data_IF_047247159680
#
_entry.id   IF_047247159680
#
_cell.length_a   1.000
_cell.length_b   1.000
_cell.length_c   1.000
_cell.angle_alpha   90.00
_cell.angle_beta   90.00
_cell.angle_gamma   90.00
#
_symmetry.space_group_name_H-M   'P 1'
#
loop_
_entity.id
_entity.type
_entity.pdbx_description
1 polymer ?
#
# COMPACT_ATOMS: atom_id res chain seq x y z
N UNK A 1 18.99 -3.82 -30.64
CA UNK A 1 17.04 -4.54 -30.23
C UNK A 1 16.23 -3.40 -29.71
N UNK A 2 15.72 -3.30 -29.86
CA UNK A 2 14.44 -1.92 -29.41
C UNK A 2 13.30 -2.97 -28.56
N UNK A 3 13.18 -3.72 -28.71
CA UNK A 3 12.47 -4.53 -28.25
C UNK A 3 12.84 -5.39 -26.90
N UNK A 4 14.09 -4.99 -26.38
CA UNK A 4 14.44 -5.97 -25.20
C UNK A 4 14.04 -5.21 -23.88
N UNK A 5 14.06 -3.84 -23.92
CA UNK A 5 13.76 -3.33 -22.88
C UNK A 5 12.67 -2.55 -22.79
N UNK A 6 11.77 -2.20 -21.56
CA UNK A 6 10.37 -1.67 -21.28
C UNK A 6 10.46 -0.84 -20.05
N UNK A 7 9.75 0.43 -20.18
CA UNK A 7 9.32 1.05 -18.93
C UNK A 7 8.36 1.02 -18.15
N UNK A 8 8.15 0.90 -17.17
CA UNK A 8 6.75 0.65 -16.35
C UNK A 8 6.59 0.42 -15.33
N UNK A 9 5.53 0.84 -14.42
CA UNK A 9 5.33 0.67 -13.27
C UNK A 9 5.59 -0.43 -12.44
N UNK A 10 6.24 -0.88 -11.85
CA UNK A 10 6.66 -2.37 -10.48
C UNK A 10 5.34 -2.17 -9.92
N UNK A 11 4.67 -3.55 -9.51
CA UNK A 11 3.88 -3.84 -8.70
C UNK A 11 4.23 -5.47 -8.17
N UNK A 12 4.38 -5.24 -7.09
CA UNK A 12 4.76 -6.39 -6.10
C UNK A 12 3.35 -7.64 -6.01
N UNK A 13 3.33 -8.45 -6.65
CA UNK A 13 2.64 -9.60 -5.65
C UNK A 13 2.19 -10.12 -4.73
N UNK A 14 3.53 -10.88 -4.29
CA UNK A 14 3.94 -11.48 -3.62
C UNK A 14 5.41 -11.29 -3.35
N UNK A 15 5.98 -11.86 -2.71
CA UNK A 15 7.38 -11.77 -1.84
C UNK A 15 8.24 -12.27 -2.94
N UNK A 16 8.00 -13.53 -4.14
CA UNK A 16 8.65 -14.02 -5.22
C UNK A 16 8.05 -13.47 -6.54
N UNK A 17 7.18 -13.15 -6.58
CA UNK A 17 6.81 -12.40 -7.72
C UNK A 17 6.33 -11.02 -7.72
N UNK A 18 6.05 -10.46 -9.04
CA UNK A 18 6.08 -9.35 -9.69
C UNK A 18 5.33 -9.12 -11.18
N UNK A 19 5.20 -7.60 -11.24
CA UNK A 19 4.35 -7.49 -12.54
C UNK A 19 5.11 -6.25 -12.82
N UNK A 20 4.91 -6.03 -14.15
CA UNK A 20 5.30 -4.33 -14.50
C UNK A 20 4.20 -3.98 -15.41
N UNK A 21 3.45 -2.90 -14.99
CA UNK A 21 2.25 -1.87 -15.89
C UNK A 21 3.00 -1.29 -16.57
N UNK A 22 2.03 -0.88 -17.50
CA UNK A 22 0.99 -1.72 -18.27
C UNK A 22 0.97 -2.67 -18.73
N UNK A 23 2.27 -3.10 -19.80
CA UNK A 23 2.64 -4.63 -20.12
C UNK A 23 2.27 -5.54 -19.66
N UNK A 24 2.14 -5.69 -18.56
CA UNK A 24 1.81 -6.74 -17.88
C UNK A 24 3.28 -8.07 -17.94
N UNK A 25 4.06 -7.30 -17.74
CA UNK A 25 5.17 -8.50 -18.05
C UNK A 25 5.39 -9.17 -16.32
N UNK A 26 5.22 -10.06 -16.30
CA UNK A 26 5.56 -10.87 -15.05
C UNK A 26 6.87 -11.20 -14.82
N UNK A 27 7.33 -11.06 -13.87
CA UNK A 27 8.76 -11.34 -13.04
C UNK A 27 8.77 -12.08 -11.60
N UNK A 28 9.24 -13.34 -11.76
CA UNK A 28 9.35 -14.60 -10.83
C UNK A 28 10.93 -13.93 -9.81
N UNK A 29 11.30 -14.83 -9.19
CA UNK A 29 12.37 -14.92 -7.97
C UNK A 29 12.60 -13.33 -7.80
N UNK A 30 12.89 -13.12 -6.31
CA UNK A 30 13.44 -12.06 -5.53
C UNK A 30 14.97 -11.82 -6.32
N UNK A 31 15.90 -12.27 -7.07
CA UNK A 31 17.05 -12.22 -7.55
C UNK A 31 16.63 -11.20 -8.48
N UNK A 32 15.48 -11.29 -9.51
CA UNK A 32 14.77 -11.09 -10.97
C UNK A 32 13.84 -9.90 -10.76
N UNK A 33 13.26 -9.56 -9.44
CA UNK A 33 12.92 -8.15 -9.17
C UNK A 33 13.58 -7.11 -8.39
N UNK A 34 14.87 -7.66 -8.31
CA UNK A 34 16.02 -7.15 -7.90
C UNK A 34 15.48 -6.04 -6.59
N UNK A 35 16.11 -4.42 -6.94
CA UNK A 35 15.38 -4.12 -5.21
C UNK A 35 14.32 -3.35 -5.67
N UNK A 36 13.68 -3.22 -6.26
CA UNK A 36 12.03 -2.52 -6.73
C UNK A 36 11.29 -2.81 -5.80
N UNK A 37 10.84 -1.77 -5.27
CA UNK A 37 9.32 -2.06 -4.32
C UNK A 37 8.16 -2.15 -5.25
N UNK A 38 6.89 -2.04 -4.67
CA UNK A 38 5.47 -1.48 -5.50
C UNK A 38 5.66 -0.19 -5.55
N UNK A 39 4.95 0.40 -6.83
CA UNK A 39 4.89 1.72 -6.98
C UNK A 39 6.47 2.30 -7.35
N UNK A 40 7.51 1.98 -7.94
CA UNK A 40 8.83 1.96 -8.86
C UNK A 40 8.42 2.29 -10.15
N UNK A 41 9.22 3.32 -11.00
CA UNK A 41 9.27 3.10 -11.99
C UNK A 41 10.12 2.34 -12.66
N UNK A 42 10.34 1.54 -13.55
CA UNK A 42 11.34 0.55 -13.47
C UNK A 42 11.86 0.30 -14.76
N UNK A 43 12.99 -0.11 -15.11
CA UNK A 43 13.01 -0.89 -16.57
C UNK A 43 13.88 -2.32 -16.23
N UNK A 44 12.39 -2.98 -17.15
CA UNK A 44 12.75 -4.54 -17.43
C UNK A 44 13.17 -4.70 -18.19
N UNK A 45 13.54 -5.84 -18.36
CA UNK A 45 13.93 -6.73 -19.15
C UNK A 45 13.26 -7.87 -19.67
N UNK A 46 13.12 -7.98 -20.72
CA UNK A 46 11.38 -8.71 -21.47
C UNK A 46 12.15 -10.26 -21.25
N UNK A 47 11.83 -11.56 -21.07
CA UNK A 47 12.18 -12.59 -20.95
C UNK A 47 12.68 -12.86 -22.12
N UNK A 48 13.09 -13.82 -23.08
CA UNK A 48 14.33 -14.78 -23.64
C UNK A 48 13.51 -15.97 -23.42
N UNK A 49 14.35 -17.11 -24.65
CA UNK A 49 14.26 -18.52 -24.45
C UNK A 49 15.05 -18.74 -23.24
N UNK A 50 16.15 -18.34 -23.09
CA UNK A 50 17.30 -18.60 -22.20
C UNK A 50 17.34 -17.78 -20.50
N UNK A 51 16.67 -16.70 -20.89
CA UNK A 51 16.57 -16.06 -19.53
C UNK A 51 14.93 -15.27 -19.06
N UNK A 52 14.69 -15.49 -17.60
CA UNK A 52 13.64 -15.00 -17.15
C UNK A 52 13.42 -13.48 -17.10
N UNK A 53 12.15 -12.81 -17.44
CA UNK A 53 12.22 -11.03 -17.22
C UNK A 53 12.78 -11.22 -16.40
N UNK A 54 13.62 -9.36 -16.19
CA UNK A 54 13.63 -9.01 -14.75
C UNK A 54 13.98 -7.62 -14.58
N UNK A 55 14.21 -7.04 -13.36
CA UNK A 55 14.17 -5.53 -13.16
C UNK A 55 15.99 -5.21 -13.42
N UNK A 56 15.84 -4.40 -14.08
CA UNK A 56 17.66 -4.19 -14.93
C UNK A 56 18.10 -2.81 -14.01
N UNK A 57 17.03 -1.71 -13.64
CA UNK A 57 17.20 -0.42 -13.14
C UNK A 57 15.80 -0.15 -12.14
N UNK A 58 15.97 0.80 -11.17
CA UNK A 58 14.72 1.73 -11.24
C UNK A 58 14.67 3.48 -11.39
N UNK A 59 14.03 3.77 -11.92
CA UNK A 59 14.04 5.39 -12.72
C UNK A 59 13.55 6.32 -11.58
N UNK A 60 12.94 5.75 -11.35
CA UNK A 60 11.84 6.77 -10.12
C UNK A 60 11.85 5.88 -9.17
N UNK A 61 11.90 6.03 -7.80
CA UNK A 61 11.60 5.74 -6.69
C UNK A 61 10.22 5.87 -5.89
N UNK A 62 9.41 5.27 -6.05
CA UNK A 62 7.92 5.54 -4.96
C UNK A 62 8.52 5.65 -3.43
N UNK A 63 8.82 6.99 -2.74
CA UNK A 63 9.36 7.25 -1.60
C UNK A 63 8.26 6.67 -0.73
N UNK A 64 6.87 6.66 -0.60
CA UNK A 64 6.29 6.16 -0.22
C UNK A 64 6.04 4.65 0.60
N UNK A 65 6.59 4.23 -0.23
CA UNK A 65 7.01 2.99 -0.21
C UNK A 65 8.48 2.26 0.29
N UNK A 66 8.99 3.62 1.05
CA UNK A 66 10.22 3.28 1.60
C UNK A 66 9.97 3.20 3.23
N UNK A 67 8.85 3.62 3.61
CA UNK A 67 8.33 3.80 5.47
C UNK A 67 7.52 2.24 5.37
N UNK A 68 7.79 1.64 5.98
CA UNK A 68 6.77 0.16 6.49
C UNK A 68 6.45 -0.22 7.93
N UNK A 69 5.39 -0.44 8.23
CA UNK A 69 5.01 -0.96 9.32
C UNK A 69 5.07 -2.57 9.42
N UNK A 70 5.91 -2.90 10.41
CA UNK A 70 6.38 -4.30 10.33
C UNK A 70 6.71 -4.73 11.69
N UNK A 71 6.04 -6.08 12.22
CA UNK A 71 6.87 -7.09 13.05
C UNK A 71 8.08 -7.74 13.42
N UNK A 72 8.77 -7.04 14.18
CA UNK A 72 9.98 -7.55 14.68
C UNK A 72 9.87 -9.75 15.24
N UNK A 73 10.74 -10.32 14.00
CA UNK A 73 10.39 -11.71 14.15
C UNK A 73 11.86 -12.87 15.57
N UNK A 74 10.64 -12.90 15.80
CA UNK A 74 11.20 -13.93 17.25
C UNK A 74 12.49 -14.23 17.12
N UNK A 75 13.31 -14.78 15.97
CA UNK A 75 14.43 -15.57 15.76
C UNK A 75 15.34 -14.53 15.92
N UNK A 76 16.71 -14.86 16.52
CA UNK A 76 18.02 -14.08 16.58
C UNK A 76 18.63 -14.57 16.20
N UNK A 77 18.40 -14.83 14.88
CA UNK A 77 19.18 -15.50 13.24
C UNK A 77 20.72 -15.06 13.89
N UNK A 78 21.43 -14.12 14.28
CA UNK A 78 22.46 -13.83 14.96
C UNK A 78 22.95 -15.08 15.77
N UNK A 79 22.21 -15.40 16.34
CA UNK A 79 22.53 -16.47 17.47
C UNK A 79 23.40 -17.81 17.22
N UNK A 80 22.64 -18.11 15.66
CA UNK A 80 23.37 -19.41 14.95
C UNK A 80 24.76 -18.84 14.63
N UNK A 81 24.97 -17.76 14.61
CA UNK A 81 26.54 -17.82 13.86
C UNK A 81 27.46 -17.93 14.98
N UNK A 82 28.53 -18.49 15.11
CA UNK A 82 29.81 -18.81 15.71
C UNK A 82 30.97 -17.18 15.85
N UNK A 83 30.77 -17.11 17.07
CA UNK A 83 31.80 -15.95 17.36
C UNK A 83 32.26 -15.15 15.73
N UNK A 84 31.65 -14.46 15.44
CA UNK A 84 32.05 -13.64 14.51
C UNK A 84 32.63 -12.37 15.24
N UNK A 85 33.90 -11.22 14.56
CA UNK A 85 34.63 -9.97 15.52
C UNK A 85 33.25 -8.98 14.89
N UNK A 86 32.49 -9.26 14.31
CA UNK A 86 31.22 -8.17 14.14
C UNK A 86 30.72 -7.60 15.35
N UNK A 87 30.84 -5.94 15.09
CA UNK A 87 30.28 -5.27 16.23
C UNK A 87 28.68 -5.13 16.24
N UNK A 88 28.27 -5.43 14.97
CA UNK A 88 26.92 -5.64 14.41
C UNK A 88 25.81 -6.95 14.44
N UNK A 89 25.05 -6.37 15.32
CA UNK A 89 23.78 -8.02 14.98
C UNK A 89 22.59 -7.66 14.18
N UNK A 90 22.33 -8.64 12.85
CA UNK A 90 20.92 -8.15 12.67
C UNK A 90 19.62 -8.78 12.84
N UNK A 91 19.02 -8.05 12.57
CA UNK A 91 17.58 -8.72 13.12
C UNK A 91 16.48 -8.03 11.92
N UNK A 92 15.77 -9.19 11.71
CA UNK A 92 14.19 -9.19 10.88
C UNK A 92 13.28 -8.52 10.99
N UNK A 93 12.63 -7.79 10.18
CA UNK A 93 11.77 -7.17 10.56
C UNK A 93 10.49 -7.51 9.24
N UNK A 94 9.46 -7.91 9.33
CA UNK A 94 8.60 -8.67 8.60
C UNK A 94 6.96 -7.22 8.55
N UNK A 95 7.15 -7.02 7.04
CA UNK A 95 6.27 -6.23 7.00
C UNK A 95 4.44 -7.06 7.27
N UNK A 96 3.89 -6.05 7.36
CA UNK A 96 2.17 -6.22 7.83
C UNK A 96 2.12 -6.54 6.10
N UNK A 97 2.26 -5.52 5.39
CA UNK A 97 2.07 -5.98 3.81
C UNK A 97 2.94 -7.16 3.28
N UNK A 98 2.30 -8.14 3.26
CA UNK A 98 3.28 -9.62 2.66
C UNK A 98 3.26 -9.22 1.49
N UNK A 99 3.25 -8.50 0.83
CA UNK A 99 4.25 -8.43 -0.76
C UNK A 99 5.33 -7.77 -0.63
N UNK A 100 5.60 -6.87 0.58
CA UNK A 100 6.52 -6.03 0.56
C UNK A 100 7.68 -6.88 1.02
N UNK A 101 9.27 -6.58 0.77
CA UNK A 101 10.01 -7.36 1.16
C UNK A 101 10.30 -7.23 2.84
N UNK A 102 10.85 -8.18 3.61
CA UNK A 102 11.67 -8.36 4.83
C UNK A 102 12.36 -7.52 5.06
N UNK A 103 13.13 -6.83 6.30
CA UNK A 103 13.80 -5.66 6.18
C UNK A 103 14.29 -5.55 7.40
N UNK A 104 16.02 -5.65 7.16
CA UNK A 104 17.24 -5.50 8.05
C UNK A 104 17.49 -4.71 8.63
N UNK A 105 17.52 -4.52 9.90
CA UNK A 105 17.95 -3.61 10.88
C UNK A 105 19.04 -3.96 11.56
N UNK A 106 19.89 -3.32 11.81
CA UNK A 106 21.30 -3.22 12.08
C UNK A 106 21.36 -3.16 13.96
N UNK A 107 22.04 -3.55 14.76
CA UNK A 107 22.02 -3.56 16.07
C UNK A 107 23.07 -3.37 16.83
N UNK A 108 23.70 -3.06 17.65
CA UNK A 108 25.07 -2.95 18.11
C UNK A 108 25.26 -4.02 19.49
N UNK A 109 25.84 -5.29 18.76
CA UNK A 109 26.36 -6.13 19.89
C UNK A 109 26.24 -5.99 21.17
N UNK A 110 26.60 -4.89 21.93
CA UNK A 110 26.42 -4.73 23.08
C UNK A 110 25.26 -4.45 23.57
N UNK A 111 24.42 -3.61 22.74
CA UNK A 111 22.98 -3.11 23.15
C UNK A 111 21.97 -4.04 22.26
N UNK A 112 22.34 -5.18 21.66
CA UNK A 112 21.80 -6.56 21.05
C UNK A 112 19.67 -6.72 21.41
N UNK A 113 19.69 -6.41 22.88
CA UNK A 113 18.41 -6.43 23.48
C UNK A 113 17.24 -5.08 22.99
N UNK A 114 18.54 -3.60 22.84
CA UNK A 114 17.36 -2.80 22.90
C UNK A 114 17.14 -2.29 21.02
N UNK A 115 16.46 -2.13 20.98
CA UNK A 115 15.68 -1.76 19.81
C UNK A 115 15.92 0.26 19.78
N UNK A 116 16.88 0.70 18.60
CA UNK A 116 16.97 2.02 18.30
C UNK A 116 15.66 2.74 17.75
N UNK A 117 15.33 3.88 18.37
CA UNK A 117 14.38 4.24 17.43
C UNK A 117 14.98 5.57 16.74
N UNK A 118 14.87 5.77 15.72
CA UNK A 118 15.90 6.98 15.15
C UNK A 118 14.79 7.99 14.05
N UNK A 119 15.41 9.58 14.41
CA UNK A 119 14.57 10.51 13.57
C UNK A 119 15.67 10.76 12.49
N UNK A 120 14.93 11.06 11.66
CA UNK A 120 16.15 12.27 10.09
C UNK A 120 15.81 13.46 10.60
N UNK A 121 16.99 14.38 11.00
CA UNK A 121 16.95 15.87 10.49
C UNK A 121 17.88 16.53 9.84
N UNK A 122 17.65 16.98 8.97
CA UNK A 122 18.58 18.01 7.58
C UNK A 122 19.49 16.67 7.21
N UNK A 123 18.98 15.45 6.76
CA UNK A 123 19.60 14.24 6.25
C UNK A 123 20.17 13.70 7.10
N UNK A 124 20.44 14.24 8.37
CA UNK A 124 21.01 12.82 9.75
C UNK A 124 20.16 12.40 10.44
N UNK A 125 20.95 11.28 10.58
CA UNK A 125 19.90 9.96 11.77
C UNK A 125 20.56 10.28 12.70
N UNK A 126 20.10 10.74 13.74
CA UNK A 126 20.12 10.34 15.15
C UNK A 126 18.95 9.39 15.87
N UNK A 127 19.83 8.63 17.05
CA UNK A 127 18.76 7.56 18.15
C UNK A 127 18.10 9.00 19.14
N UNK A 128 17.10 8.67 18.86
CA UNK A 128 16.15 9.52 19.97
C UNK A 128 16.19 8.65 21.06
N UNK A 129 15.67 7.45 21.20
CA UNK A 129 15.03 6.17 22.38
C UNK A 129 15.67 5.08 21.68
N UNK A 130 15.69 4.23 22.75
CA UNK A 130 15.80 3.01 22.63
C UNK A 130 14.83 2.09 24.02
N UNK A 131 14.48 1.09 23.42
CA UNK A 131 12.85 0.13 24.27
C UNK A 131 14.02 -1.06 24.01
N UNK A 132 13.87 -1.92 25.47
CA UNK A 132 13.94 -3.30 25.56
C UNK A 132 13.03 -4.19 24.27
N UNK A 133 13.51 -5.05 23.70
CA UNK A 133 13.06 -6.17 22.63
C UNK A 133 11.98 -6.56 23.65
N UNK A 134 12.09 -7.04 24.67
CA UNK A 134 10.95 -7.91 25.56
C UNK A 134 9.47 -7.02 25.53
N UNK A 135 9.69 -5.51 25.90
CA UNK A 135 9.08 -5.01 26.19
C UNK A 135 7.50 -4.51 24.80
N UNK A 136 8.57 -4.08 23.74
CA UNK A 136 8.24 -4.04 22.97
C UNK A 136 7.73 -4.83 21.75
N UNK A 137 7.93 -6.27 22.18
CA UNK A 137 7.89 -7.48 21.33
C UNK A 137 6.86 -7.61 20.43
N UNK A 138 5.63 -7.59 20.85
CA UNK A 138 4.24 -7.49 20.59
C UNK A 138 3.67 -6.39 19.79
N UNK A 139 4.18 -5.46 19.74
CA UNK A 139 4.23 -4.12 18.81
C UNK A 139 4.22 -3.72 17.51
N UNK A 140 4.34 -2.64 16.84
CA UNK A 140 3.78 -2.75 15.51
C UNK A 140 5.12 -1.60 15.18
N UNK A 141 6.21 -2.21 14.27
CA UNK A 141 7.32 -1.04 14.41
C UNK A 141 7.48 -0.53 12.98
N UNK A 142 7.50 1.11 12.90
CA UNK A 142 7.38 1.49 11.56
C UNK A 142 8.74 1.89 11.35
N UNK A 143 9.31 1.04 10.17
CA UNK A 143 10.71 1.27 9.68
C UNK A 143 10.96 1.50 8.21
N UNK A 144 12.17 3.06 8.02
CA UNK A 144 12.18 3.67 7.12
C UNK A 144 13.32 3.16 6.50
N UNK A 145 13.27 2.57 5.20
CA UNK A 145 14.24 1.63 4.74
C UNK A 145 15.41 3.08 3.88
N UNK A 146 16.50 2.87 4.70
CA UNK A 146 17.43 3.58 4.27
C UNK A 146 18.32 3.52 3.25
N UNK A 147 18.71 2.26 2.53
CA UNK A 147 19.70 1.35 1.19
C UNK A 147 19.08 0.00 1.19
N UNK A 148 19.33 0.00 -0.56
CA UNK A 148 19.36 -1.71 -0.36
C UNK A 148 20.50 -1.75 -1.48
N UNK A 149 21.39 -2.36 -0.80
CA UNK A 149 22.80 -2.99 -1.71
C UNK A 149 22.60 -3.90 -2.30
N UNK A 150 23.18 -4.13 -4.02
CA UNK A 150 23.17 -4.97 -4.68
C UNK A 150 23.62 -6.27 -4.09
N UNK A 151 23.24 -6.87 -4.57
CA UNK A 151 23.57 -8.68 -3.75
C UNK A 151 22.72 -9.32 -2.91
N UNK A 152 22.28 -7.85 -1.80
CA UNK A 152 21.64 -7.98 -0.83
C UNK A 152 20.02 -8.72 -1.17
N UNK A 153 19.71 -10.10 -0.25
CA UNK A 153 17.97 -10.11 -0.51
C UNK A 153 17.54 -8.92 0.14
N UNK A 154 17.21 -8.33 1.11
CA UNK A 154 16.76 -7.78 2.00
C UNK A 154 17.38 -6.41 2.31
N UNK A 155 16.75 -4.74 2.23
CA UNK A 155 16.64 -3.41 2.23
C UNK A 155 17.73 -3.47 4.02
N UNK A 156 18.32 -2.84 3.89
CA UNK A 156 18.13 -2.13 5.26
C UNK A 156 17.77 -1.17 5.63
N UNK A 157 17.31 -0.51 6.99
CA UNK A 157 16.11 -0.06 7.71
C UNK A 157 16.76 0.56 9.15
N UNK A 158 15.92 1.51 9.29
CA UNK A 158 15.51 2.21 10.71
C UNK A 158 14.30 2.43 11.44
N UNK A 159 14.50 1.70 12.41
CA UNK A 159 13.31 1.96 13.03
C UNK A 159 13.01 3.35 13.28
N UNK A 160 11.46 3.82 12.92
CA UNK A 160 10.92 5.16 13.15
C UNK A 160 10.59 5.42 14.75
N UNK A 161 9.37 4.62 14.58
CA UNK A 161 8.84 4.71 15.86
C UNK A 161 8.48 3.32 15.98
N UNK A 162 7.56 3.32 16.41
CA UNK A 162 7.22 1.90 17.49
C UNK A 162 5.43 2.56 18.35
N UNK A 163 4.24 1.39 17.41
CA UNK A 163 3.21 1.70 17.75
C UNK A 163 2.65 0.95 18.31
N UNK A 164 1.60 1.02 19.64
CA UNK A 164 0.87 -0.07 20.14
C UNK A 164 -0.66 -0.80 19.33
N UNK A 165 -0.61 -1.72 19.31
CA UNK A 165 -1.70 -2.42 19.18
C UNK A 165 -3.26 -1.74 19.52
N UNK A 166 -3.07 -0.83 21.05
CA UNK A 166 -4.46 -0.33 21.58
C UNK A 166 -4.13 1.08 21.34
N UNK A 167 -3.68 1.36 20.03
CA UNK A 167 -3.21 2.57 20.48
C UNK A 167 -4.55 3.66 19.98
N UNK A 168 -4.11 5.11 19.71
CA UNK A 168 -5.05 6.16 19.13
C UNK A 168 -5.36 5.58 18.03
N UNK A 169 -7.12 6.52 17.71
CA UNK A 169 -7.60 5.99 16.57
C UNK A 169 -7.20 6.14 15.30
N UNK A 170 -6.57 6.89 14.55
CA UNK A 170 -5.62 7.58 13.79
C UNK A 170 -4.44 6.39 13.58
N UNK A 171 -3.44 6.17 14.10
CA UNK A 171 -2.48 4.85 14.29
C UNK A 171 -2.99 3.63 14.01
N UNK A 172 -4.24 3.06 14.29
CA UNK A 172 -5.09 1.85 13.81
C UNK A 172 -5.55 2.04 12.61
N UNK A 173 -6.14 3.39 12.37
CA UNK A 173 -6.59 3.80 10.13
C UNK A 173 -5.74 3.40 9.58
N UNK A 174 -4.59 3.87 10.04
CA UNK A 174 -3.16 4.20 9.39
C UNK A 174 -2.78 2.79 9.16
N UNK A 175 -2.85 2.15 9.98
CA UNK A 175 -2.22 0.48 10.10
C UNK A 175 -3.39 0.11 8.63
N UNK A 176 -4.32 0.21 9.36
CA UNK A 176 -5.55 -0.76 8.26
C UNK A 176 -5.39 -0.22 7.02
N UNK A 177 -5.04 1.37 6.42
CA UNK A 177 -4.44 1.87 5.72
C UNK A 177 -3.36 1.08 4.77
N UNK A 178 -2.17 1.13 5.19
CA UNK A 178 -1.18 0.01 4.78
C UNK A 178 -1.37 -1.26 5.00
N UNK A 179 -2.32 -2.25 5.21
CA UNK A 179 -2.12 -3.38 5.33
C UNK A 179 -3.12 -3.68 4.07
N UNK A 180 -4.63 -2.94 3.65
CA UNK A 180 -5.19 -2.93 2.65
C UNK A 180 -4.96 -2.29 1.56
N UNK A 181 -3.98 -1.51 1.10
CA UNK A 181 -3.75 -0.57 -0.05
C UNK A 181 -4.91 0.49 -0.40
N UNK A 182 -6.22 0.99 1.14
CA UNK A 182 -6.54 1.83 0.77
C UNK A 182 -6.47 2.96 0.27
N UNK A 183 -6.50 3.26 -1.07
CA UNK A 183 -5.96 4.86 -1.67
C UNK A 183 -6.70 5.61 -0.64
N UNK A 184 -5.87 6.71 -0.31
CA UNK A 184 -5.62 8.06 0.17
C UNK A 184 -6.38 9.10 -1.40
N UNK A 185 -7.51 8.79 -1.69
CA UNK A 185 -8.44 9.86 -2.49
C UNK A 185 -8.17 11.26 -1.89
N UNK A 186 -7.17 11.93 -2.34
CA UNK A 186 -7.43 13.31 -2.32
C UNK A 186 -7.66 13.37 -3.72
N UNK A 187 -9.14 13.55 -3.60
CA UNK A 187 -10.12 14.58 -4.91
C UNK A 187 -9.84 15.71 -5.15
N UNK A 188 -8.74 16.33 -5.78
CA UNK A 188 -8.87 17.37 -6.22
C UNK A 188 -10.07 17.75 -6.44
N UNK A 189 -10.72 19.54 -5.61
CA UNK A 189 -12.23 19.43 -5.74
C UNK A 189 -12.47 19.31 -7.23
N UNK A 190 -13.89 19.32 -7.15
CA UNK A 190 -14.83 19.25 -8.44
C UNK A 190 -14.71 19.91 -9.71
N UNK A 191 -13.33 19.61 -10.33
CA UNK A 191 -13.12 19.86 -12.07
C UNK A 191 -13.10 19.29 -13.07
N UNK A 192 -14.39 19.36 -12.84
CA UNK A 192 -14.90 18.51 -14.12
C UNK A 192 -16.44 17.94 -14.21
N UNK A 193 -17.13 18.15 -13.14
CA UNK A 193 -18.49 17.51 -13.14
C UNK A 193 -19.37 19.01 -13.25
N UNK A 194 -19.75 18.93 -14.69
CA UNK A 194 -20.27 19.65 -15.58
C UNK A 194 -22.33 19.32 -15.14
N UNK A 195 -22.58 20.30 -14.14
CA UNK A 195 -24.30 20.21 -14.22
C UNK A 195 -25.25 20.21 -14.68
N UNK A 196 -24.63 20.14 -15.91
CA UNK A 196 -25.67 20.37 -17.25
C UNK A 196 -26.02 18.55 -17.94
N UNK A 197 -26.57 18.17 -17.60
CA UNK A 197 -27.77 16.64 -18.42
C UNK A 197 -27.82 16.79 -19.66
N UNK A 198 -26.77 16.44 -20.50
CA UNK A 198 -26.99 16.96 -21.80
C UNK A 198 -28.15 15.76 -22.57
N UNK A 199 -28.40 14.71 -22.06
CA UNK A 199 -29.55 13.97 -22.61
C UNK A 199 -30.77 13.89 -21.46
N UNK A 200 -30.95 15.25 -20.81
CA UNK A 200 -32.62 15.40 -20.30
C UNK A 200 -33.71 15.11 -21.31
N UNK A 201 -33.75 15.28 -22.39
CA UNK A 201 -34.63 14.41 -23.63
C UNK A 201 -35.24 13.43 -23.69
N UNK A 202 -34.07 12.31 -23.06
CA UNK A 202 -35.07 11.16 -23.19
C UNK A 202 -34.84 10.41 -21.96
N UNK A 203 -34.52 11.09 -20.96
CA UNK A 203 -35.49 10.98 -19.30
C UNK A 203 -37.02 10.79 -19.16
N UNK A 204 -37.30 9.44 -18.74
CA UNK A 204 -39.21 9.71 -18.19
C UNK A 204 -38.87 10.47 -16.65
N UNK A 205 -39.67 11.46 -16.64
CA UNK A 205 -40.27 12.25 -15.73
C UNK A 205 -41.19 11.35 -14.57
N UNK A 206 -40.63 11.23 -13.43
CA UNK A 206 -41.17 10.55 -12.37
C UNK A 206 -41.30 11.57 -11.08
N UNK A 207 -40.90 12.94 -11.58
CA UNK A 207 -40.74 13.74 -10.37
C UNK A 207 -42.32 13.71 -9.50
N UNK A 208 -43.47 13.16 -9.73
CA UNK A 208 -44.38 13.26 -9.15
C UNK A 208 -44.62 12.18 -8.25
N UNK A 209 -44.33 10.95 -8.45
CA UNK A 209 -44.76 9.93 -7.77
C UNK A 209 -44.08 10.53 -6.21
N UNK A 210 -44.79 10.08 -5.27
CA UNK A 210 -43.95 10.12 -3.74
C UNK A 210 -43.47 8.99 -3.56
N UNK A 211 -41.95 9.74 -3.39
CA UNK A 211 -40.63 8.71 -3.21
C UNK A 211 -40.06 9.38 -2.11
N UNK A 212 -39.57 8.25 -1.21
CA UNK A 212 -38.93 8.24 0.15
C UNK A 212 -37.64 7.26 0.13
N UNK A 213 -36.87 7.59 0.48
CA UNK A 213 -35.07 6.62 0.98
C UNK A 213 -35.44 6.29 2.38
N UNK A 214 -35.08 5.40 3.08
CA UNK A 214 -34.95 4.30 4.05
C UNK A 214 -33.44 4.34 5.00
N UNK A 215 -32.86 5.03 4.98
CA UNK A 215 -31.71 5.49 5.36
C UNK A 215 -31.27 5.59 6.93
N UNK A 216 -29.64 5.06 7.78
CA UNK A 216 -29.57 5.79 8.93
C UNK A 216 -29.86 6.82 9.00
N UNK A 217 -29.79 7.79 10.59
CA UNK A 217 -29.64 8.95 10.70
C UNK A 217 -28.33 9.38 10.23
N UNK A 218 -28.50 10.61 9.59
CA UNK A 218 -27.13 11.27 9.44
C UNK A 218 -26.56 10.47 8.25
N UNK A 219 -27.05 10.16 7.45
CA UNK A 219 -26.75 9.40 5.79
C UNK A 219 -26.79 10.62 5.00
N UNK A 220 -25.38 11.05 4.40
CA UNK A 220 -24.93 11.98 3.77
C UNK A 220 -25.07 11.55 1.97
N UNK A 221 -24.90 10.03 2.18
CA UNK A 221 -24.60 9.98 0.10
C UNK A 221 -25.92 8.80 0.14
N UNK A 222 -27.31 9.01 -0.43
CA UNK A 222 -28.62 8.33 -0.87
C UNK A 222 -28.45 7.84 -2.18
N UNK A 223 -28.00 6.56 -2.22
CA UNK A 223 -28.17 5.48 -3.14
C UNK A 223 -29.47 5.22 -3.77
N UNK A 224 -30.26 5.11 -2.99
CA UNK A 224 -31.45 4.12 -3.60
C UNK A 224 -33.11 5.22 -3.15
N UNK A 225 -34.07 5.32 -3.59
CA UNK A 225 -35.14 5.45 -3.29
C UNK A 225 -36.26 4.89 -3.91
N UNK A 226 -37.66 4.94 -2.91
CA UNK A 226 -38.44 4.02 -3.06
C UNK A 226 -39.37 5.04 -3.09
N UNK A 227 -40.80 4.44 -4.54
CA UNK A 227 -41.93 5.05 -4.81
C UNK A 227 -43.03 3.93 -4.51
N UNK A 228 -44.48 3.92 -3.99
CA UNK A 228 -45.79 3.00 -4.09
C UNK A 228 -46.39 3.88 -4.03
N UNK A 229 -47.36 3.22 -5.70
CA UNK A 229 -48.41 3.55 -5.89
C UNK A 229 -49.67 2.85 -5.86
N UNK A 230 -50.72 2.65 -5.49
CA UNK A 230 -51.71 2.33 -5.15
C UNK A 230 -52.46 2.42 -6.74
N UNK A 231 -52.60 0.98 -7.44
CA UNK A 231 -53.43 1.16 -8.59
C UNK A 231 -54.84 0.81 -8.79
N UNK A 232 -55.52 0.42 -7.23
CA UNK A 232 -56.74 -0.19 -6.97
C UNK A 232 -56.65 -1.33 -6.85
N UNK A 233 -55.84 -2.12 -8.13
CA UNK A 233 -55.95 -3.43 -8.25
C UNK A 233 -54.70 -4.19 -7.98
N UNK A 234 -53.85 -3.44 -8.23
CA UNK A 234 -52.32 -3.66 -7.51
C UNK A 234 -51.38 -2.33 -7.20
N UNK A 235 -50.27 -2.85 -6.18
CA UNK A 235 -49.15 -1.59 -6.03
C UNK A 235 -48.26 -2.14 -6.82
N UNK A 236 -47.92 -0.88 -7.45
CA UNK A 236 -46.73 -0.32 -8.14
C UNK A 236 -45.70 -0.13 -7.25
N UNK A 237 -44.49 -0.96 -7.23
CA UNK A 237 -43.15 -0.52 -6.28
C UNK A 237 -42.26 0.28 -7.54
N UNK A 238 -41.80 1.23 -7.58
CA UNK A 238 -40.62 1.75 -7.69
C UNK A 238 -39.21 1.83 -6.87
N UNK A 239 -38.51 1.21 -7.53
CA UNK A 239 -36.87 1.43 -6.85
C UNK A 239 -36.28 2.00 -7.95
N UNK A 240 -35.71 3.56 -7.56
CA UNK A 240 -34.86 4.53 -7.90
C UNK A 240 -33.64 4.02 -7.41
N UNK A 241 -32.92 4.62 -8.72
CA UNK A 241 -31.28 4.42 -8.56
C UNK A 241 -30.87 5.26 -8.12
N UNK A 242 -29.57 6.07 -7.67
CA UNK A 242 -29.09 7.21 -8.24
C UNK A 242 -27.53 7.20 -9.61
N UNK A 243 -28.24 7.88 -10.24
CA UNK A 243 -27.84 7.64 -11.77
C UNK A 243 -26.42 8.41 -12.09
N UNK A 244 -25.15 7.65 -11.03
CA UNK A 244 -23.93 7.98 -11.27
C UNK A 244 -23.44 8.02 -12.90
N UNK A 245 -23.72 7.30 -13.51
CA UNK A 245 -23.41 6.75 -14.87
C UNK A 245 -23.34 8.25 -15.84
N UNK A 246 -24.21 9.00 -15.28
CA UNK A 246 -24.56 9.87 -16.15
C UNK A 246 -23.56 10.90 -16.24
N UNK A 247 -22.64 10.84 -14.99
CA UNK A 247 -21.85 11.54 -14.24
C UNK A 247 -20.05 11.29 -14.36
N UNK A 248 -19.99 10.38 -14.67
CA UNK A 248 -18.94 9.26 -14.86
C UNK A 248 -18.27 8.69 -16.16
N UNK A 249 -17.65 9.06 -16.86
CA UNK A 249 -17.27 8.21 -18.55
C UNK A 249 -16.26 7.27 -18.25
N UNK A 250 -16.19 6.36 -19.30
CA UNK A 250 -15.79 5.20 -18.97
C UNK A 250 -14.01 4.96 -19.34
N UNK A 251 -13.71 6.57 -19.70
CA UNK A 251 -12.11 6.82 -19.67
C UNK A 251 -11.35 7.37 -18.76
N UNK A 252 -12.23 6.81 -17.11
CA UNK A 252 -11.41 8.11 -15.96
C UNK A 252 -10.44 7.01 -15.52
#
# INVERSE_FOLDING_TARGET
QPNMFKRGKFVKESFKKGMVIPFHIGIQGISNMGMAFTGDEVVVQTATKEQTARVVGIIKKAESSRELACFLEDEDRSKRRLATTDRIVKRMMTPIKRSAPKICIHLNKKQRNFIPVWEQTDGHWTVISFHHVKEVRDRIFVVNVISWKEQCFYPLGNVTAIISKTGPLDDRLWLLKEEFDVATTVFKTNEGLSPIDEDCAHRRDERKAITFTVDPAGAEDLDDAISVHDTGKHYELGIHISDVASFVTIDG
#
